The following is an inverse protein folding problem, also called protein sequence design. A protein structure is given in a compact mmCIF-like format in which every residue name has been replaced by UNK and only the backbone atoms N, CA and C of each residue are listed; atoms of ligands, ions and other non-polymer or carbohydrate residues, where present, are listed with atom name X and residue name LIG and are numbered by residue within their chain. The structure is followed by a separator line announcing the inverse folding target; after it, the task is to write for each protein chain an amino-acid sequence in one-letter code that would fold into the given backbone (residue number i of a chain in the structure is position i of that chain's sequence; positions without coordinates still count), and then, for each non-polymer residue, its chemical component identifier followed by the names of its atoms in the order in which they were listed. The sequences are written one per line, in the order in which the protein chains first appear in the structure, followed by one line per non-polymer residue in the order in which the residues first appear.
data_IF_030764273506
#
_entry.id   IF_030764273506
#
_cell.length_a   1.000
_cell.length_b   1.000
_cell.length_c   1.000
_cell.angle_alpha   90.00
_cell.angle_beta   90.00
_cell.angle_gamma   90.00
#
_symmetry.space_group_name_H-M   'P 1'
#
loop_
_entity.id
_entity.type
_entity.pdbx_description
1 polymer ?
#
# COMPACT_ATOMS: atom_id res chain seq x y z
N UNK A 1 5.72 28.86 7.34
CA UNK A 1 4.30 29.02 6.78
C UNK A 1 3.96 29.93 8.25
N UNK A 2 2.81 30.65 8.08
CA UNK A 2 2.32 31.84 8.39
C UNK A 2 1.75 31.07 10.22
N UNK A 3 1.62 32.13 11.61
CA UNK A 3 0.62 31.79 12.66
C UNK A 3 -0.29 31.30 12.79
N UNK A 4 -1.27 31.22 11.95
CA UNK A 4 -2.61 30.65 11.76
C UNK A 4 -2.16 29.19 11.20
N UNK A 5 -1.47 28.71 10.62
CA UNK A 5 -1.09 27.35 10.37
C UNK A 5 -0.55 26.33 11.05
N UNK A 6 0.50 26.96 12.13
CA UNK A 6 1.11 26.57 13.06
C UNK A 6 -0.54 26.26 14.41
N UNK A 7 -0.85 27.46 14.41
CA UNK A 7 -2.19 27.64 15.34
C UNK A 7 -3.03 26.66 14.98
N UNK A 8 -3.39 26.67 14.02
CA UNK A 8 -4.39 25.12 13.41
C UNK A 8 -4.07 23.75 14.37
N UNK A 9 -3.09 23.68 13.84
CA UNK A 9 -2.13 22.51 14.18
C UNK A 9 -2.19 22.16 15.61
N UNK A 10 -2.03 23.18 16.31
CA UNK A 10 -1.59 23.08 18.17
C UNK A 10 -3.11 22.65 18.40
N UNK A 11 -4.12 23.66 17.51
CA UNK A 11 -6.03 23.71 17.85
C UNK A 11 -6.06 22.21 18.10
N UNK A 12 -6.01 21.52 16.83
CA UNK A 12 -6.46 20.07 16.63
C UNK A 12 -5.60 19.03 17.44
N UNK A 13 -4.59 19.33 17.85
CA UNK A 13 -3.61 18.52 18.96
C UNK A 13 -4.61 18.22 20.03
N UNK A 14 -5.06 20.25 20.75
CA UNK A 14 -5.19 19.81 21.86
C UNK A 14 -6.75 19.60 22.25
N UNK A 15 -7.51 20.03 20.76
CA UNK A 15 -9.31 19.23 20.40
C UNK A 15 -9.01 17.55 20.45
N UNK A 16 -8.13 16.91 19.88
CA UNK A 16 -7.95 15.60 20.03
C UNK A 16 -7.95 15.24 21.54
N UNK A 17 -6.85 15.68 21.87
CA UNK A 17 -6.73 15.09 23.42
C UNK A 17 -7.57 15.44 24.59
N UNK A 18 -8.02 16.54 24.47
CA UNK A 18 -9.60 16.90 25.26
C UNK A 18 -10.69 16.23 25.18
N UNK A 19 -10.68 15.13 24.15
CA UNK A 19 -11.68 14.03 23.49
C UNK A 19 -11.32 12.74 23.97
N UNK A 20 -10.02 12.98 24.28
CA UNK A 20 -9.44 11.20 24.84
C UNK A 20 -8.68 10.98 23.85
N UNK A 21 -8.57 11.27 22.54
CA UNK A 21 -8.23 10.93 21.46
C UNK A 21 -6.33 10.96 21.35
N UNK A 22 -5.60 10.51 20.38
CA UNK A 22 -3.86 10.45 20.87
C UNK A 22 -3.68 11.37 19.30
N UNK A 23 -3.47 12.17 18.93
CA UNK A 23 -3.06 12.47 18.03
C UNK A 23 -2.11 12.47 17.29
N UNK A 24 -1.70 12.23 15.91
CA UNK A 24 -0.09 11.94 15.31
C UNK A 24 -0.58 12.65 14.14
N UNK A 25 0.48 13.63 14.44
CA UNK A 25 0.93 14.44 12.83
C UNK A 25 1.65 14.05 11.75
N UNK A 26 1.55 14.52 10.10
CA UNK A 26 1.87 13.93 9.52
C UNK A 26 1.71 15.54 8.59
N UNK A 27 3.41 15.13 7.39
CA UNK A 27 3.31 16.19 6.44
C UNK A 27 2.79 15.84 5.57
N UNK A 28 3.09 16.86 4.52
CA UNK A 28 2.39 16.57 3.22
C UNK A 28 3.12 15.26 1.81
N UNK A 29 2.79 14.66 1.18
CA UNK A 29 3.81 13.61 0.35
C UNK A 29 4.02 14.50 -0.39
N UNK A 30 5.41 13.94 -0.76
CA UNK A 30 6.32 14.70 -2.33
C UNK A 30 5.48 15.15 -3.45
N UNK A 31 5.44 16.03 -4.49
CA UNK A 31 4.66 16.31 -5.37
C UNK A 31 5.67 15.74 -6.47
N UNK A 32 6.09 14.89 -7.71
CA UNK A 32 6.60 14.69 -8.85
C UNK A 32 7.67 15.73 -9.88
N UNK A 33 8.01 16.91 -9.35
CA UNK A 33 8.37 17.97 -9.91
C UNK A 33 10.04 17.45 -9.79
N UNK A 34 10.34 16.81 -10.55
CA UNK A 34 11.72 16.85 -11.50
C UNK A 34 12.35 17.68 -12.08
N UNK A 35 13.29 17.82 -11.67
CA UNK A 35 14.58 19.06 -12.72
C UNK A 35 15.96 18.85 -12.62
N UNK A 36 16.41 18.91 -13.59
CA UNK A 36 18.14 18.54 -14.36
C UNK A 36 18.75 19.53 -12.75
N UNK A 37 19.61 18.48 -12.64
CA UNK A 37 20.39 18.79 -11.78
C UNK A 37 21.24 19.66 -11.52
N UNK A 38 21.82 20.29 -12.60
CA UNK A 38 22.61 21.79 -13.11
C UNK A 38 21.44 22.89 -12.56
N UNK A 39 20.11 22.59 -12.76
CA UNK A 39 18.79 24.08 -12.77
C UNK A 39 18.15 23.21 -10.98
N UNK A 40 18.74 22.53 -10.40
CA UNK A 40 18.10 21.88 -9.19
C UNK A 40 18.52 23.05 -8.20
N UNK A 41 17.97 24.34 -8.34
CA UNK A 41 18.04 25.56 -7.09
C UNK A 41 17.21 24.76 -6.12
N UNK A 42 17.36 24.75 -5.03
CA UNK A 42 16.90 24.29 -3.91
C UNK A 42 16.18 25.46 -3.56
N UNK A 43 16.06 26.97 -4.23
CA UNK A 43 14.94 27.99 -3.59
C UNK A 43 13.76 27.36 -2.75
N UNK A 44 13.22 26.62 -3.20
CA UNK A 44 11.82 26.28 -2.77
C UNK A 44 11.67 24.78 -1.96
N UNK A 45 13.14 24.46 -2.16
CA UNK A 45 13.31 23.02 -1.08
C UNK A 45 13.95 22.95 0.58
N UNK A 46 12.88 22.69 1.25
CA UNK A 46 13.36 23.12 2.68
C UNK A 46 14.25 21.75 2.62
N UNK A 47 14.39 20.88 2.23
CA UNK A 47 14.82 19.58 2.44
C UNK A 47 16.03 19.45 1.54
N UNK A 48 16.78 20.23 1.47
CA UNK A 48 18.44 20.62 1.03
C UNK A 48 19.09 19.00 1.06
N UNK A 49 19.18 18.34 2.33
CA UNK A 49 19.91 17.40 2.40
C UNK A 49 18.72 16.23 1.79
N UNK A 50 18.49 15.87 1.40
CA UNK A 50 17.75 15.03 -0.01
C UNK A 50 17.88 15.40 -1.17
N UNK A 51 18.02 16.86 -1.54
CA UNK A 51 18.50 16.57 -2.77
C UNK A 51 20.33 16.57 -3.19
N UNK A 52 20.82 16.78 -2.43
CA UNK A 52 22.20 16.48 -2.08
C UNK A 52 22.62 15.34 -2.57
N UNK A 53 22.20 13.92 -2.76
CA UNK A 53 22.89 12.76 -2.60
C UNK A 53 22.31 11.95 -3.58
N UNK A 54 20.66 11.84 -4.08
CA UNK A 54 19.81 11.21 -4.70
C UNK A 54 19.57 11.71 -6.00
N UNK A 55 20.36 11.25 -6.72
CA UNK A 55 20.51 12.18 -8.22
C UNK A 55 19.90 10.69 -9.00
N UNK A 56 18.39 10.63 -9.37
CA UNK A 56 17.94 9.79 -10.56
C UNK A 56 18.72 9.15 -11.43
N UNK A 57 19.24 8.08 -11.90
CA UNK A 57 19.62 7.08 -13.16
C UNK A 57 19.92 8.06 -14.22
N UNK A 58 18.72 8.80 -14.72
CA UNK A 58 18.89 10.03 -15.43
C UNK A 58 19.74 11.53 -15.96
N UNK A 59 20.06 11.49 -14.05
CA UNK A 59 20.55 13.15 -13.61
C UNK A 59 19.48 13.91 -12.82
N UNK A 60 18.42 13.73 -13.06
CA UNK A 60 17.54 14.52 -12.88
C UNK A 60 16.96 14.43 -10.68
N UNK A 61 16.78 15.67 -10.31
CA UNK A 61 16.68 15.85 -9.00
C UNK A 61 14.97 15.92 -8.45
N UNK A 62 14.41 15.35 -7.68
CA UNK A 62 13.02 15.98 -7.17
C UNK A 62 13.11 16.81 -6.19
N UNK A 63 12.56 17.76 -6.52
CA UNK A 63 12.53 19.32 -5.85
C UNK A 63 11.17 18.99 -5.03
N UNK A 64 11.02 19.52 -3.80
CA UNK A 64 9.80 19.37 -2.89
C UNK A 64 9.46 20.29 -3.18
N UNK A 65 8.18 21.33 -3.55
CA UNK A 65 7.58 22.37 -3.40
C UNK A 65 6.36 22.75 -2.45
N UNK A 66 6.54 22.29 -1.43
CA UNK A 66 6.05 22.65 -0.10
C UNK A 66 6.55 23.57 0.55
N UNK A 67 7.97 24.02 0.48
CA UNK A 67 8.38 24.99 1.23
C UNK A 67 8.49 24.72 2.75
N UNK A 68 8.57 26.15 3.53
CA UNK A 68 8.37 25.81 5.39
C UNK A 68 6.94 25.41 5.46
N UNK A 69 6.35 24.53 4.99
CA UNK A 69 4.61 23.67 5.33
C UNK A 69 4.95 22.35 5.62
N UNK A 70 6.08 21.97 5.16
CA UNK A 70 6.96 20.46 6.09
C UNK A 70 7.09 20.55 7.12
N UNK A 71 7.95 21.96 7.52
CA UNK A 71 8.32 21.93 8.98
C UNK A 71 7.11 22.16 10.35
N UNK A 72 5.88 22.85 9.74
CA UNK A 72 5.06 23.12 10.79
C UNK A 72 4.59 21.65 11.34
N UNK A 73 4.47 20.57 10.64
CA UNK A 73 3.71 20.11 11.44
C UNK A 73 4.77 18.54 12.45
N UNK A 74 5.83 18.66 11.78
CA UNK A 74 6.94 18.59 12.52
C UNK A 74 7.30 19.48 13.90
N UNK A 75 7.84 20.42 13.84
CA UNK A 75 7.90 21.09 15.22
C UNK A 75 6.61 21.33 15.65
N UNK A 76 5.30 21.38 15.37
CA UNK A 76 4.35 21.36 16.55
C UNK A 76 4.26 19.78 17.20
N UNK A 77 4.54 18.84 16.61
CA UNK A 77 4.44 17.72 16.90
C UNK A 77 5.74 17.34 17.81
N UNK A 78 6.87 17.71 18.06
CA UNK A 78 7.93 18.28 18.87
C UNK A 78 7.18 19.14 20.23
N UNK A 79 6.96 20.13 19.71
CA UNK A 79 6.57 21.19 21.02
C UNK A 79 5.62 20.66 21.83
N UNK A 80 4.52 19.62 21.30
CA UNK A 80 3.00 19.07 22.21
C UNK A 80 4.11 17.70 22.45
N UNK A 81 4.67 17.05 22.29
CA UNK A 81 5.02 15.85 22.41
C UNK A 81 4.14 14.96 21.53
N UNK A 82 3.82 14.66 20.45
CA UNK A 82 3.32 13.90 19.45
C UNK A 82 3.98 12.96 18.58
N UNK A 83 3.43 11.95 18.28
CA UNK A 83 4.11 11.43 17.19
C UNK A 83 4.15 12.05 16.14
N UNK A 84 4.75 12.03 15.28
CA UNK A 84 5.20 12.60 13.86
C UNK A 84 5.85 11.70 12.86
N UNK A 85 4.73 12.07 11.30
CA UNK A 85 5.33 10.61 10.57
C UNK A 85 5.75 11.56 9.18
N UNK A 86 6.94 11.82 8.66
CA UNK A 86 7.38 12.17 7.28
C UNK A 86 7.07 11.69 6.59
N UNK A 87 6.04 11.82 5.85
CA UNK A 87 5.12 11.33 4.77
C UNK A 87 6.24 11.93 3.62
N UNK A 88 6.87 13.45 3.57
CA UNK A 88 7.16 13.44 2.56
C UNK A 88 9.01 13.19 2.52
N UNK A 89 9.32 13.05 3.69
CA UNK A 89 10.60 11.84 3.19
C UNK A 89 10.43 10.74 2.70
N UNK A 90 9.48 9.50 3.48
CA UNK A 90 9.35 8.56 2.73
C UNK A 90 8.74 8.84 1.36
N UNK A 91 7.59 9.83 0.89
CA UNK A 91 7.59 9.79 0.32
C UNK A 91 8.07 10.55 -1.53
N UNK A 92 9.35 10.57 -0.91
CA UNK A 92 10.44 11.73 -1.67
C UNK A 92 11.23 10.61 -2.07
N UNK A 93 11.75 9.39 -1.19
CA UNK A 93 12.89 8.84 -1.17
C UNK A 93 12.46 7.91 -2.49
N UNK A 94 11.22 7.45 -2.44
CA UNK A 94 10.47 6.74 -2.76
C UNK A 94 10.59 6.78 -4.66
N UNK A 95 10.02 8.27 -4.53
CA UNK A 95 10.08 8.60 -6.33
C UNK A 95 10.94 9.31 -6.53
N UNK A 96 11.76 9.57 -5.85
CA UNK A 96 12.92 9.87 -6.44
C UNK A 96 14.10 8.41 -6.86
N UNK A 97 13.91 7.40 -5.83
CA UNK A 97 14.68 6.22 -6.64
C UNK A 97 14.25 5.70 -7.70
N UNK A 98 12.58 5.62 -8.19
CA UNK A 98 11.47 5.33 -9.06
C UNK A 98 11.99 6.15 -10.49
N UNK A 99 12.65 7.39 -9.80
CA UNK A 99 13.05 8.32 -11.39
C UNK A 99 12.09 9.08 -12.19
N UNK A 100 12.36 9.92 -12.64
CA UNK A 100 10.90 10.96 -13.35
C UNK A 100 10.01 9.58 -14.43
N UNK A 101 10.34 8.60 -15.07
CA UNK A 101 9.74 8.10 -15.54
C UNK A 101 8.71 6.80 -15.22
N UNK A 102 9.21 6.31 -14.06
CA UNK A 102 9.00 4.97 -13.67
C UNK A 102 7.54 5.35 -12.85
N UNK A 103 8.52 6.76 -11.64
CA UNK A 103 7.46 7.20 -11.20
C UNK A 103 5.90 8.04 -11.44
N UNK A 104 5.73 8.07 -12.72
CA UNK A 104 4.32 8.77 -13.40
C UNK A 104 2.97 7.59 -12.85
N UNK A 105 3.46 6.09 -12.85
CA UNK A 105 2.64 5.39 -12.32
C UNK A 105 2.25 4.96 -11.38
N UNK A 106 2.48 6.17 -9.99
CA UNK A 106 1.63 6.35 -9.08
C UNK A 106 1.14 7.59 -8.68
N UNK A 107 0.92 8.42 -10.36
CA UNK A 107 0.21 9.62 -10.05
C UNK A 107 -0.62 9.67 -10.85
N UNK A 108 -1.57 10.73 -11.30
CA UNK A 108 -2.36 10.47 -12.20
C UNK A 108 -2.24 11.21 -13.65
N UNK A 109 -1.57 10.29 -14.56
CA UNK A 109 -1.28 10.68 -15.69
C UNK A 109 -1.94 9.26 -16.57
N UNK A 110 -2.18 9.55 -17.22
CA UNK A 110 -3.66 8.98 -18.03
C UNK A 110 -3.19 9.38 -19.58
N UNK A 111 -3.08 8.70 -20.18
CA UNK A 111 -2.82 8.53 -21.87
C UNK A 111 -4.71 8.91 -22.64
N UNK A 112 -4.34 9.66 -23.63
CA UNK A 112 -5.14 10.18 -24.24
C UNK A 112 -5.92 9.25 -24.88
N UNK A 113 -7.72 9.35 -25.16
CA UNK A 113 -8.60 7.75 -25.46
C UNK A 113 -8.62 6.68 -24.09
N UNK A 114 -7.72 7.08 -22.96
CA UNK A 114 -8.14 5.92 -22.53
C UNK A 114 -9.30 6.37 -21.42
N UNK A 115 -9.71 7.10 -21.21
CA UNK A 115 -10.57 7.97 -19.54
C UNK A 115 -11.57 8.85 -20.57
N UNK A 116 -12.68 8.26 -20.51
CA UNK A 116 -14.05 9.02 -20.64
C UNK A 116 -14.36 10.23 -19.74
N UNK A 117 -13.80 10.38 -18.69
CA UNK A 117 -13.87 11.83 -18.28
C UNK A 117 -12.88 12.66 -18.92
N UNK A 118 -11.59 12.32 -19.66
CA UNK A 118 -10.49 13.38 -19.56
C UNK A 118 -9.78 12.49 -20.88
N UNK A 119 -10.69 12.29 -21.84
CA UNK A 119 -10.25 12.42 -23.61
C UNK A 119 -8.76 12.64 -23.95
N UNK A 120 -8.68 13.50 -23.77
CA UNK A 120 -6.86 14.28 -23.92
C UNK A 120 -5.95 13.62 -22.99
N UNK A 121 -6.23 13.08 -22.34
CA UNK A 121 -5.09 12.46 -20.93
C UNK A 121 -5.69 13.40 -19.87
N UNK A 122 -4.06 13.41 -19.61
CA UNK A 122 -4.21 13.75 -18.04
C UNK A 122 -2.56 14.15 -17.44
N UNK A 123 -1.56 15.04 -17.46
CA UNK A 123 -0.12 14.80 -16.48
C UNK A 123 -0.84 15.57 -15.29
N UNK A 124 -0.88 14.67 -14.28
CA UNK A 124 -0.80 15.10 -12.64
C UNK A 124 0.29 14.68 -12.10
N UNK A 125 0.78 15.67 -11.74
CA UNK A 125 2.31 15.28 -11.07
C UNK A 125 2.02 15.55 -9.27
N UNK A 126 0.83 15.79 -8.95
CA UNK A 126 0.39 16.01 -7.62
C UNK A 126 -0.70 14.89 -6.92
N UNK A 127 -1.70 14.50 -7.89
CA UNK A 127 -2.72 13.56 -7.50
C UNK A 127 -2.03 12.21 -7.29
N UNK A 128 -2.27 11.57 -6.52
CA UNK A 128 -1.70 9.80 -6.45
C UNK A 128 -3.30 9.27 -7.49
N UNK A 129 -2.87 8.13 -8.31
CA UNK A 129 -3.46 7.20 -9.09
C UNK A 129 -3.78 6.22 -7.92
N UNK A 130 -5.13 5.29 -7.88
CA UNK A 130 -5.38 4.10 -6.73
C UNK A 130 -3.93 3.14 -6.50
N UNK A 131 -3.46 2.51 -7.45
CA UNK A 131 -2.15 2.09 -7.61
C UNK A 131 -0.91 2.67 -6.72
N UNK A 132 -0.63 4.02 -6.71
CA UNK A 132 0.19 5.09 -6.07
C UNK A 132 -0.31 5.00 -4.53
N UNK A 133 -1.88 5.49 -4.78
CA UNK A 133 -2.10 5.21 -3.45
C UNK A 133 -2.00 4.71 -2.42
N UNK A 134 -2.45 3.15 -3.13
CA UNK A 134 -1.67 1.99 -2.13
C UNK A 134 -1.12 1.66 -1.99
N UNK A 135 0.65 2.02 -2.88
CA UNK A 135 1.24 2.06 -2.17
C UNK A 135 2.00 2.91 -0.89
N UNK A 136 1.59 4.19 -1.21
CA UNK A 136 1.84 5.16 -0.39
C UNK A 136 1.64 4.69 1.05
N UNK A 137 0.25 4.14 0.90
CA UNK A 137 -0.93 3.89 2.34
C UNK A 137 -0.10 2.58 3.13
N UNK A 138 0.78 1.63 1.88
CA UNK A 138 1.63 0.89 2.96
C UNK A 138 2.97 1.15 3.69
N UNK A 139 3.24 2.09 2.64
CA UNK A 139 4.33 2.43 3.29
C UNK A 139 3.97 3.88 4.46
N UNK A 140 3.11 4.39 4.50
CA UNK A 140 2.44 4.84 5.55
C UNK A 140 2.15 4.10 6.82
N UNK A 141 1.83 3.02 6.92
CA UNK A 141 1.33 2.03 7.76
C UNK A 141 2.78 1.83 8.30
N UNK A 142 3.42 1.10 7.52
CA UNK A 142 5.37 0.85 8.73
C UNK A 142 5.63 1.99 9.13
N UNK A 143 5.69 3.42 8.72
CA UNK A 143 5.77 4.71 8.95
C UNK A 143 5.33 4.30 10.83
N UNK A 144 3.70 4.49 10.33
CA UNK A 144 2.70 4.40 11.56
C UNK A 144 3.09 3.51 12.93
N UNK A 145 3.69 1.85 12.39
CA UNK A 145 3.83 1.18 13.24
C UNK A 145 5.09 1.03 14.00
N UNK A 146 5.88 1.74 13.28
CA UNK A 146 7.67 2.39 14.15
C UNK A 146 7.58 3.60 14.77
N UNK A 147 6.60 4.84 14.12
CA UNK A 147 6.45 6.32 15.40
C UNK A 147 5.43 5.90 16.22
N UNK A 148 4.73 4.67 15.99
CA UNK A 148 3.53 4.83 16.99
C UNK A 148 3.34 3.46 17.46
N UNK A 149 4.36 3.19 18.29
CA UNK A 149 4.44 1.83 18.85
C UNK A 149 3.48 0.88 19.35
N UNK A 150 2.37 1.57 20.11
CA UNK A 150 1.00 1.11 20.67
C UNK A 150 -0.11 0.56 19.53
N UNK A 151 -0.16 0.81 17.93
CA UNK A 151 -0.55 0.65 17.01
C UNK A 151 0.44 -0.34 15.74
N UNK A 152 1.93 -1.18 16.48
CA UNK A 152 2.04 -1.42 15.64
C UNK A 152 1.76 -3.51 15.86
N UNK A 153 0.65 -3.62 16.65
CA UNK A 153 0.14 -4.91 16.76
C UNK A 153 -0.78 -4.87 15.79
N UNK A 154 -1.47 -4.12 16.15
CA UNK A 154 -2.75 -3.89 15.16
C UNK A 154 -2.46 -3.81 13.68
N UNK A 155 -1.11 -3.15 13.30
CA UNK A 155 -0.59 -3.15 11.33
C UNK A 155 -0.75 -4.45 10.79
N UNK A 156 -1.77 -4.15 9.65
CA UNK A 156 -1.94 -5.76 8.96
C UNK A 156 -1.32 -5.34 7.35
N UNK A 157 -0.96 -6.23 6.84
CA UNK A 157 -0.67 -5.97 5.39
C UNK A 157 -1.37 -6.85 4.76
N UNK A 158 -1.88 -7.74 4.96
CA UNK A 158 -3.18 -8.86 4.49
C UNK A 158 -3.89 -8.71 5.03
N UNK A 159 -5.61 -8.79 4.74
CA UNK A 159 -6.68 -9.56 5.67
C UNK A 159 -6.79 -10.16 6.30
N UNK A 160 -6.34 -11.49 5.42
CA UNK A 160 -6.21 -12.80 6.46
C UNK A 160 -4.98 -13.59 6.04
N UNK A 161 -4.11 -13.90 7.16
CA UNK A 161 -3.21 -14.92 6.65
C UNK A 161 -3.18 -16.37 6.98
N UNK A 162 -2.94 -17.25 6.29
CA UNK A 162 -2.62 -18.30 6.98
C UNK A 162 -1.56 -18.98 7.11
N UNK A 163 -1.15 -19.62 7.65
CA UNK A 163 -0.12 -20.42 8.90
C UNK A 163 -0.49 -21.58 9.47
N UNK A 164 0.63 -22.52 9.12
CA UNK A 164 0.42 -24.19 9.67
C UNK A 164 0.83 -24.14 11.03
N UNK A 165 1.64 -23.01 11.79
CA UNK A 165 2.41 -22.79 12.77
C UNK A 165 1.35 -22.65 13.71
N UNK A 166 -0.04 -22.08 13.50
CA UNK A 166 -1.13 -21.15 14.02
C UNK A 166 -0.36 -19.72 14.39
N UNK A 167 0.63 -19.11 13.78
CA UNK A 167 1.13 -17.84 13.57
C UNK A 167 0.06 -16.81 12.36
N UNK A 168 -0.52 -17.37 12.00
CA UNK A 168 -1.99 -16.88 11.04
C UNK A 168 -3.55 -16.78 11.85
N UNK A 169 -4.29 -16.07 10.54
CA UNK A 169 -5.75 -16.15 10.98
C UNK A 169 -6.54 -17.62 11.04
N UNK A 170 -5.69 -18.40 9.69
CA UNK A 170 -6.72 -19.39 9.65
C UNK A 170 -5.02 -20.86 9.61
N UNK A 171 -5.53 -22.16 9.36
CA UNK A 171 -4.42 -23.17 9.32
C UNK A 171 -4.38 -23.58 7.90
N UNK A 172 -5.97 -23.46 6.90
CA UNK A 172 -5.99 -24.08 5.64
C UNK A 172 -6.37 -22.29 5.12
N UNK A 173 -5.85 -22.56 3.68
CA UNK A 173 -6.08 -21.75 2.53
C UNK A 173 -7.84 -21.55 2.30
N UNK A 174 -8.66 -22.40 2.15
CA UNK A 174 -10.12 -22.89 2.21
C UNK A 174 -10.76 -22.24 3.10
N UNK A 175 -10.42 -21.97 4.17
CA UNK A 175 -10.72 -21.27 5.52
C UNK A 175 -10.40 -19.99 5.25
N UNK A 176 -9.75 -19.54 5.29
CA UNK A 176 -9.42 -18.20 4.51
C UNK A 176 -10.48 -17.53 3.49
N UNK A 177 -10.20 -18.51 2.57
CA UNK A 177 -11.57 -17.98 1.57
C UNK A 177 -12.88 -18.26 2.13
N UNK A 178 -13.37 -18.91 2.73
CA UNK A 178 -14.69 -19.19 3.25
C UNK A 178 -15.11 -17.76 4.21
N UNK A 179 -14.09 -16.89 4.56
CA UNK A 179 -14.01 -16.34 5.71
C UNK A 179 -14.41 -14.79 4.88
N UNK A 180 -14.11 -14.82 3.47
CA UNK A 180 -13.64 -13.63 2.36
C UNK A 180 -15.55 -13.73 2.50
N UNK A 181 -16.18 -12.84 2.72
CA UNK A 181 -17.32 -11.35 2.44
C UNK A 181 -18.13 -12.09 1.02
N UNK A 182 -18.97 -12.80 1.23
CA UNK A 182 -20.02 -12.44 -0.52
C UNK A 182 -20.38 -11.57 -1.18
N UNK A 183 -20.24 -11.46 -2.07
CA UNK A 183 -20.45 -10.39 -3.60
C UNK A 183 -20.48 -9.10 -2.80
N UNK A 184 -19.05 -9.32 -2.48
CA UNK A 184 -18.28 -8.02 -1.84
C UNK A 184 -18.42 -6.43 -2.82
N UNK A 185 -19.05 -5.55 -2.63
CA UNK A 185 -19.55 -4.58 -3.86
C UNK A 185 -18.06 -3.69 -3.87
N UNK A 186 -17.34 -3.73 -2.89
CA UNK A 186 -16.13 -2.33 -3.30
C UNK A 186 -14.51 -3.40 -2.27
N UNK A 187 -13.79 -2.77 -2.60
CA UNK A 187 -12.25 -3.43 -2.30
C UNK A 187 -11.81 -4.56 -2.72
N UNK A 188 -10.70 -5.12 -2.36
CA UNK A 188 -10.09 -6.36 -2.76
C UNK A 188 -9.56 -7.01 -1.56
N UNK A 189 -10.25 -8.34 -0.97
CA UNK A 189 -9.27 -9.01 0.02
C UNK A 189 -8.04 -9.97 -0.59
N UNK A 190 -7.23 -9.53 0.56
CA UNK A 190 -5.79 -10.00 0.55
C UNK A 190 -5.80 -10.86 1.53
N UNK A 191 -5.06 -12.21 1.31
CA UNK A 191 -5.05 -13.61 1.72
C UNK A 191 -3.51 -13.95 1.70
N UNK A 192 -2.77 -13.94 2.44
CA UNK A 192 -1.39 -14.48 2.77
C UNK A 192 -1.28 -15.51 3.04
N UNK A 193 -0.36 -16.49 2.18
CA UNK A 193 0.11 -18.05 2.38
C UNK A 193 1.36 -18.02 3.02
N UNK A 194 1.67 -18.23 4.21
CA UNK A 194 2.96 -18.49 4.52
C UNK A 194 3.37 -19.34 4.15
N UNK A 195 5.08 -19.55 4.11
CA UNK A 195 5.71 -20.88 4.25
C UNK A 195 4.95 -21.78 4.37
N UNK A 196 4.97 -23.31 3.73
CA UNK A 196 4.31 -24.34 4.52
C UNK A 196 4.04 -25.09 3.13
N UNK A 197 3.61 -26.45 3.64
CA UNK A 197 2.86 -27.16 2.49
C UNK A 197 1.42 -27.79 2.60
N UNK A 198 0.83 -26.69 1.97
CA UNK A 198 -1.02 -26.98 2.00
C UNK A 198 -1.47 -27.94 1.02
N UNK A 199 -2.14 -29.24 2.13
CA UNK A 199 -2.25 -30.10 0.66
C UNK A 199 -3.96 -30.27 1.44
N UNK A 200 -4.84 -29.53 0.08
CA UNK A 200 -5.87 -29.41 0.20
C UNK A 200 -6.02 -29.05 -1.07
N UNK A 201 -7.32 -28.83 -1.22
CA UNK A 201 -8.37 -28.72 -2.72
C UNK A 201 -8.97 -27.52 -2.26
N UNK A 202 -8.24 -26.56 -3.30
CA UNK A 202 -9.07 -25.07 -3.11
C UNK A 202 -10.27 -24.91 -3.81
N UNK A 203 -11.16 -24.09 -3.57
CA UNK A 203 -12.45 -23.66 -4.45
C UNK A 203 -12.68 -22.07 -4.19
N UNK A 204 -12.17 -21.47 -5.28
CA UNK A 204 -12.87 -19.94 -4.93
C UNK A 204 -13.91 -19.88 -5.19
N UNK A 205 -15.36 -19.45 -4.76
CA UNK A 205 -16.79 -19.84 -5.90
C UNK A 205 -17.15 -18.48 -6.52
N UNK A 206 -17.91 -18.76 -6.86
CA UNK A 206 -18.35 -17.19 -7.66
C UNK A 206 -18.82 -16.06 -6.89
N UNK A 207 -19.56 -16.46 -5.85
CA UNK A 207 -19.45 -15.26 -5.08
C UNK A 207 -18.30 -14.59 -4.03
N UNK A 208 -17.38 -14.88 -3.76
CA UNK A 208 -15.77 -14.50 -3.51
C UNK A 208 -15.07 -14.10 -3.92
N UNK A 209 -15.70 -12.75 -4.87
CA UNK A 209 -15.16 -11.50 -5.71
C UNK A 209 -13.67 -10.65 -5.58
N UNK A 210 -12.84 -10.06 -6.23
CA UNK A 210 -11.92 -9.59 -5.68
C UNK A 210 -11.19 -9.94 -4.47
N UNK A 211 -10.87 -11.54 -4.95
CA UNK A 211 -9.58 -12.33 -4.01
C UNK A 211 -8.61 -11.74 -4.38
N UNK A 212 -7.64 -11.65 -3.45
CA UNK A 212 -6.46 -11.64 -3.97
C UNK A 212 -5.12 -13.37 -3.39
N UNK A 213 -4.93 -13.91 -3.50
CA UNK A 213 -3.91 -15.28 -2.94
C UNK A 213 -2.90 -14.82 -3.09
N UNK A 214 -1.89 -14.30 -2.13
CA UNK A 214 0.01 -14.37 -2.02
C UNK A 214 0.62 -15.16 -1.65
N UNK A 215 0.60 -16.21 -2.03
CA UNK A 215 2.03 -17.02 -1.49
C UNK A 215 3.38 -16.32 -1.09
N UNK A 216 3.92 -16.50 0.01
CA UNK A 216 5.69 -16.57 0.34
C UNK A 216 6.04 -17.07 -0.67
N UNK A 217 7.27 -17.42 -0.42
CA UNK A 217 8.59 -18.19 -1.00
C UNK A 217 8.48 -19.37 -0.34
N UNK A 218 8.22 -20.37 -0.87
CA UNK A 218 7.88 -21.64 -0.15
C UNK A 218 6.69 -22.19 0.00
N UNK A 219 5.83 -21.28 -0.27
CA UNK A 219 4.43 -21.89 0.05
C UNK A 219 3.86 -22.61 -1.27
N UNK A 220 3.38 -23.77 -0.89
CA UNK A 220 3.51 -24.93 -1.76
C UNK A 220 1.26 -25.15 -1.59
N UNK A 221 0.69 -25.25 -2.93
CA UNK A 221 -0.24 -25.63 -2.57
C UNK A 221 -0.50 -27.22 -3.37
N UNK A 222 -0.81 -28.27 -2.79
CA UNK A 222 -0.78 -29.81 -3.33
C UNK A 222 -1.88 -30.33 -3.23
N UNK A 223 -2.18 -31.40 -4.07
CA UNK A 223 -3.23 -32.04 -4.13
C UNK A 223 -2.88 -33.58 -4.58
N UNK A 224 -3.64 -35.04 -4.40
CA UNK A 224 -2.92 -35.86 -4.78
C UNK A 224 -4.01 -36.53 -5.84
N UNK A 225 -4.65 -35.47 -6.47
CA UNK A 225 -6.03 -36.01 -7.36
C UNK A 225 -5.18 -36.05 -8.81
N UNK A 226 -5.83 -37.03 -9.13
CA UNK A 226 -4.96 -36.90 -10.42
C UNK A 226 -6.75 -37.68 -12.18
N UNK A 227 -6.16 -37.24 -12.99
CA UNK A 227 -7.17 -37.57 -13.99
C UNK A 227 -7.82 -38.99 -13.85
N UNK A 228 -7.14 -39.72 -13.46
CA UNK A 228 -7.32 -41.64 -13.53
C UNK A 228 -8.09 -42.27 -12.07
N UNK A 229 -7.54 -41.20 -11.36
CA UNK A 229 -7.94 -41.00 -9.65
C UNK A 229 -9.84 -41.78 -10.03
N UNK A 230 -9.97 -42.84 -9.63
CA UNK A 230 -11.70 -42.50 -8.94
C UNK A 230 -11.60 -41.81 -7.78
N UNK A 231 -13.64 -41.46 -8.07
CA UNK A 231 -14.03 -40.76 -6.63
C UNK A 231 -14.88 -41.48 -6.52
N UNK A 232 -15.60 -41.53 -5.24
CA UNK A 232 -16.55 -42.03 -4.06
C UNK A 232 -17.62 -42.59 -5.36
N UNK A 233 -17.59 -42.40 -5.94
CA UNK A 233 -18.81 -43.42 -7.11
C UNK A 233 -18.14 -43.92 -7.95
N UNK A 234 -16.76 -44.54 -8.19
CA UNK A 234 -16.33 -44.99 -8.90
C UNK A 234 -16.05 -44.58 -9.92
N UNK A 235 -16.30 -43.31 -10.27
CA UNK A 235 -16.03 -43.03 -11.87
C UNK A 235 -14.87 -42.26 -11.53
N UNK A 236 -13.74 -42.06 -12.91
CA UNK A 236 -12.70 -41.25 -13.28
C UNK A 236 -13.24 -39.82 -12.78
N UNK A 237 -12.00 -39.11 -12.27
CA UNK A 237 -11.72 -37.47 -12.16
C UNK A 237 -11.78 -36.20 -13.38
N UNK A 238 -11.15 -37.65 -13.84
CA UNK A 238 -10.65 -36.58 -15.55
C UNK A 238 -9.66 -35.24 -14.96
N UNK A 239 -9.72 -34.78 -15.88
CA UNK A 239 -8.48 -33.49 -15.99
C UNK A 239 -9.08 -32.34 -14.96
N UNK A 240 -10.34 -32.37 -15.23
CA UNK A 240 -11.09 -31.03 -14.90
C UNK A 240 -11.77 -31.21 -12.67
N UNK A 241 -11.66 -32.93 -12.99
CA UNK A 241 -12.07 -32.97 -11.69
C UNK A 241 -10.61 -33.18 -10.56
N UNK A 242 -10.17 -33.64 -11.11
CA UNK A 242 -8.19 -33.46 -10.65
C UNK A 242 -7.76 -32.06 -10.15
N UNK A 243 -7.97 -30.99 -10.53
CA UNK A 243 -7.40 -29.75 -10.36
C UNK A 243 -7.07 -29.71 -9.22
N UNK A 244 -6.25 -28.85 -8.17
CA UNK A 244 -5.99 -28.45 -7.48
C UNK A 244 -6.51 -27.48 -6.40
N UNK A 245 -6.74 -26.66 -7.68
CA UNK A 245 -7.73 -25.24 -7.51
C UNK A 245 -8.74 -24.93 -8.17
N UNK A 246 -9.76 -24.70 -7.67
CA UNK A 246 -10.61 -23.98 -8.72
C UNK A 246 -11.31 -22.76 -8.53
N UNK A 247 -11.31 -21.78 -9.81
CA UNK A 247 -11.49 -20.54 -9.74
C UNK A 247 -12.74 -20.04 -10.44
N UNK A 248 -14.00 -20.05 -10.17
CA UNK A 248 -15.18 -20.00 -10.13
C UNK A 248 -15.53 -18.54 -9.97
N UNK A 249 -14.72 -17.32 -9.47
CA UNK A 249 -14.88 -15.85 -9.18
C UNK A 249 -14.43 -15.11 -10.35
N UNK A 250 -14.90 -14.12 -11.21
CA UNK A 250 -14.80 -12.90 -12.02
C UNK A 250 -13.38 -12.27 -11.59
#
# INVERSE_FOLDING_TARGET
PGSTFDANLRRFVKETRAKGGIPVLFNAIVRRNFRNNKNAVAEDDVRKDLSKGSVSQDGEVLIDTHGKYLESPRNVAKELDVPFVDMNKITHDLVQEMGPEASKKLFMWIPEGVCAACPKGREDNTHLNVYGARTIAGLTVDAIAKEVPALAPFVRHYDFVVAKDGSGDFFTIQEAIHAVPDFRKAGRTTILVRKGVYKEKVVIPESKISVSLIGEDGAILTNDDFAAKKNYFGEEMSTSGSSTCYIYAP
#
